data_IF_348270969059
#
_entry.id   IF_348270969059
#
_cell.length_a   1.000
_cell.length_b   1.000
_cell.length_c   1.000
_cell.angle_alpha   90.00
_cell.angle_beta   90.00
_cell.angle_gamma   90.00
#
_symmetry.space_group_name_H-M   'P 1'
#
loop_
_entity.id
_entity.type
_entity.pdbx_description
1 polymer ?
#
# COMPACT_ATOMS: atom_id res chain seq x y z
N UNK A 1 35.29 5.96 -11.75
CA UNK A 1 33.76 6.67 -12.14
C UNK A 1 33.37 6.08 -10.78
N UNK A 2 32.74 7.49 -10.31
CA UNK A 2 31.98 7.63 -8.90
C UNK A 2 31.04 6.63 -9.11
N UNK A 3 30.91 5.68 -7.97
CA UNK A 3 30.04 4.52 -7.33
C UNK A 3 28.75 5.29 -7.18
N UNK A 4 28.60 6.62 -7.07
CA UNK A 4 27.34 7.31 -6.93
C UNK A 4 26.31 7.30 -8.36
N UNK A 5 27.17 6.83 -9.10
CA UNK A 5 25.99 7.07 -10.63
C UNK A 5 25.79 5.59 -10.69
N UNK A 6 26.21 4.71 -10.43
CA UNK A 6 25.58 3.08 -10.39
C UNK A 6 24.54 3.28 -9.63
N UNK A 7 24.51 3.66 -7.93
CA UNK A 7 23.47 3.55 -6.92
C UNK A 7 22.47 4.65 -8.02
N UNK A 8 22.44 5.86 -8.57
CA UNK A 8 21.84 6.55 -8.78
C UNK A 8 20.74 5.70 -9.89
N UNK A 9 21.48 5.51 -10.84
CA UNK A 9 20.96 4.52 -12.15
C UNK A 9 19.85 2.87 -11.65
N UNK A 10 20.61 2.29 -10.76
CA UNK A 10 20.00 1.43 -9.86
C UNK A 10 19.07 1.66 -9.05
N UNK A 11 19.11 2.95 -8.15
CA UNK A 11 17.90 3.53 -7.89
C UNK A 11 16.20 3.78 -8.64
N UNK A 12 16.79 5.06 -9.54
CA UNK A 12 15.81 5.06 -10.62
C UNK A 12 15.16 3.68 -11.54
N UNK A 13 15.80 2.95 -11.69
CA UNK A 13 15.11 1.67 -12.49
C UNK A 13 14.29 0.72 -11.26
N UNK A 14 14.43 0.82 -10.04
CA UNK A 14 13.91 -0.07 -8.71
C UNK A 14 12.90 0.77 -8.58
N UNK A 15 13.01 2.50 -8.74
CA UNK A 15 11.62 3.27 -8.66
C UNK A 15 10.57 2.88 -9.52
N UNK A 16 10.88 2.91 -10.66
CA UNK A 16 10.40 2.83 -11.85
C UNK A 16 9.88 0.85 -11.98
N UNK A 17 10.35 -0.09 -11.61
CA UNK A 17 9.83 -1.10 -11.89
C UNK A 17 8.72 -1.92 -10.92
N UNK A 18 9.30 -0.54 -9.38
CA UNK A 18 7.84 -0.80 -8.34
C UNK A 18 6.65 -0.45 -8.98
N UNK A 19 6.84 1.01 -9.56
CA UNK A 19 5.72 1.67 -9.99
C UNK A 19 4.88 0.77 -10.96
N UNK A 20 5.62 0.25 -11.67
CA UNK A 20 4.78 -0.69 -13.00
C UNK A 20 4.40 -1.36 -12.35
N UNK A 21 4.88 -2.84 -11.12
CA UNK A 21 4.55 -3.78 -10.58
C UNK A 21 2.94 -3.38 -9.78
N UNK A 22 3.11 -2.18 -9.32
CA UNK A 22 2.11 -1.81 -8.35
C UNK A 22 0.81 -1.13 -9.48
N UNK A 23 1.01 -0.64 -10.69
CA UNK A 23 0.05 -0.60 -11.53
C UNK A 23 -0.59 -1.67 -12.43
N UNK A 24 0.12 -2.78 -12.29
CA UNK A 24 0.02 -3.88 -12.84
C UNK A 24 -0.60 -4.91 -11.97
N UNK A 25 -0.45 -4.84 -10.92
CA UNK A 25 -1.13 -5.01 -9.62
C UNK A 25 -2.51 -4.76 -9.14
N UNK A 26 -2.68 -3.73 -9.49
CA UNK A 26 -4.01 -2.84 -9.43
C UNK A 26 -4.90 -2.84 -10.88
N UNK A 27 -4.10 -3.02 -11.91
CA UNK A 27 -5.41 -4.09 -13.09
C UNK A 27 -5.85 -4.94 -12.65
N UNK A 28 -4.49 -6.14 -12.40
CA UNK A 28 -5.07 -7.61 -12.09
C UNK A 28 -5.95 -7.81 -10.81
N UNK A 29 -6.20 -7.12 -9.81
CA UNK A 29 -6.71 -6.60 -8.56
C UNK A 29 -8.15 -6.61 -9.04
N UNK A 30 -8.47 -5.10 -10.01
CA UNK A 30 -9.42 -4.73 -10.53
C UNK A 30 -10.24 -5.96 -11.31
N UNK A 31 -9.36 -6.66 -12.32
CA UNK A 31 -9.83 -8.02 -13.15
C UNK A 31 -10.49 -9.32 -12.05
N UNK A 32 -9.53 -9.91 -10.85
CA UNK A 32 -10.10 -10.58 -9.59
C UNK A 32 -11.52 -9.83 -8.71
N UNK A 33 -11.11 -8.90 -8.47
CA UNK A 33 -12.45 -8.41 -7.41
C UNK A 33 -12.82 -6.96 -8.06
N UNK A 34 -13.47 -6.77 -9.01
CA UNK A 34 -13.81 -6.22 -9.03
C UNK A 34 -15.07 -5.15 -8.23
N UNK A 35 -15.63 -6.09 -7.32
CA UNK A 35 -16.19 -4.91 -6.19
C UNK A 35 -15.17 -3.99 -5.33
N UNK A 36 -14.43 -4.32 -4.91
CA UNK A 36 -13.15 -3.83 -4.11
C UNK A 36 -12.58 -2.45 -4.89
N UNK A 37 -12.90 -1.91 -6.04
CA UNK A 37 -13.38 -0.53 -6.31
C UNK A 37 -13.63 0.51 -5.62
N UNK A 38 -14.67 0.02 -4.33
CA UNK A 38 -15.81 1.05 -3.79
C UNK A 38 -15.30 0.72 -2.08
N UNK A 39 -14.82 -0.39 -1.83
CA UNK A 39 -14.36 -0.74 -0.08
C UNK A 39 -13.67 0.64 0.43
N UNK A 40 -13.90 0.95 0.86
CA UNK A 40 -13.35 2.45 1.78
C UNK A 40 -12.45 1.53 2.69
N UNK A 41 -11.11 1.78 2.46
CA UNK A 41 -9.91 1.64 3.08
C UNK A 41 -10.14 1.33 4.62
N UNK A 42 -10.39 0.04 5.23
CA UNK A 42 -10.15 0.25 6.07
C UNK A 42 -10.05 1.22 7.32
N UNK A 43 -10.42 2.19 7.59
CA UNK A 43 -10.19 3.21 8.31
C UNK A 43 -10.02 2.33 10.00
N UNK A 44 -8.71 2.50 9.69
CA UNK A 44 -7.91 1.95 11.35
C UNK A 44 -8.62 2.56 12.66
N UNK A 45 -9.55 2.14 12.95
CA UNK A 45 -10.20 2.58 14.39
C UNK A 45 -9.69 2.36 15.68
N UNK A 46 -9.57 3.22 16.37
CA UNK A 46 -8.57 3.28 17.75
C UNK A 46 -9.83 2.45 18.34
N UNK A 47 -9.23 1.46 19.03
CA UNK A 47 -10.00 0.57 20.10
C UNK A 47 -9.33 0.74 21.35
N UNK A 48 -10.12 1.45 21.80
CA UNK A 48 -10.32 1.96 23.43
C UNK A 48 -11.06 0.84 24.40
N UNK A 49 -10.35 0.60 25.44
CA UNK A 49 -10.88 -0.11 26.50
C UNK A 49 -11.41 0.85 27.22
N UNK A 50 -12.62 0.18 27.49
CA UNK A 50 -14.24 1.04 28.33
C UNK A 50 -13.48 0.26 29.78
N UNK A 51 -13.85 1.26 31.15
CA UNK A 51 -14.20 0.35 32.13
C UNK A 51 -14.82 -0.12 32.61
N UNK A 52 -15.78 -0.61 31.57
CA UNK A 52 -16.57 -2.54 31.92
C UNK A 52 -15.47 -3.20 31.14
N UNK A 53 -14.59 -3.05 30.40
CA UNK A 53 -13.65 -3.88 30.10
C UNK A 53 -14.08 -4.17 28.18
N UNK A 54 -14.93 -3.51 28.04
CA UNK A 54 -14.85 -3.94 26.45
C UNK A 54 -14.77 -3.07 25.64
N UNK A 55 -14.15 -3.36 24.51
CA UNK A 55 -13.15 -2.12 23.35
C UNK A 55 -14.45 -1.78 22.76
N UNK A 56 -14.13 -0.43 22.66
CA UNK A 56 -15.23 0.61 21.78
C UNK A 56 -14.55 1.22 20.79
N UNK A 57 -14.88 1.64 19.40
CA UNK A 57 -13.90 2.66 18.66
C UNK A 57 -13.86 3.95 19.65
N UNK A 58 -12.88 4.68 19.70
CA UNK A 58 -12.73 5.90 20.05
C UNK A 58 -13.25 7.11 18.95
#
# INVERSE_FOLDING_TARGET
MPPVVFWMIGAVGAFAAIKWIARETDRINAELHPEAKGEPKPVRVKLRRDQAGVYRPE
#
